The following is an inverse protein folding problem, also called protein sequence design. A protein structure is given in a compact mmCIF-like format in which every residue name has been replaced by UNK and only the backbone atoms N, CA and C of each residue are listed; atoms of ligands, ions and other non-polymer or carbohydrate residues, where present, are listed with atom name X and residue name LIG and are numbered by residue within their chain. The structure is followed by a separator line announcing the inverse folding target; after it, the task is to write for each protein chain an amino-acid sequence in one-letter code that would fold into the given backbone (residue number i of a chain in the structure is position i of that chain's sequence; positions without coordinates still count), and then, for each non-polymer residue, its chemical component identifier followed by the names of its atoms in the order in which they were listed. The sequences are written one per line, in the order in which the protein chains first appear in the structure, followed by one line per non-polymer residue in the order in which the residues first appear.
data_IF_004397520503
#
_entry.id   IF_004397520503
#
_cell.length_a   1.000
_cell.length_b   1.000
_cell.length_c   1.000
_cell.angle_alpha   90.00
_cell.angle_beta   90.00
_cell.angle_gamma   90.00
#
_symmetry.space_group_name_H-M   'P 1'
#
loop_
_entity.id
_entity.type
_entity.pdbx_description
1 polymer ?
#
# COMPACT_ATOMS: atom_id res chain seq x y z
N UNK A 1 48.77 73.44 -16.51
CA UNK A 1 47.43 73.16 -16.36
C UNK A 1 46.55 73.83 -14.92
N UNK A 2 45.58 74.36 -15.42
CA UNK A 2 44.51 75.17 -14.19
C UNK A 2 44.47 74.50 -13.53
N UNK A 3 44.43 74.60 -12.27
CA UNK A 3 43.35 73.76 -10.97
C UNK A 3 42.21 73.04 -11.61
N UNK A 4 41.20 74.30 -11.97
CA UNK A 4 39.75 73.99 -12.80
C UNK A 4 39.93 72.47 -13.69
N UNK A 5 41.07 72.58 -14.30
CA UNK A 5 40.97 71.17 -15.31
C UNK A 5 41.48 70.18 -14.27
N UNK A 6 41.51 70.20 -13.52
CA UNK A 6 42.14 68.92 -12.49
C UNK A 6 41.16 68.58 -11.87
N UNK A 7 40.14 69.30 -11.12
CA UNK A 7 38.80 69.23 -10.28
C UNK A 7 37.76 68.26 -11.83
N UNK A 8 37.80 68.96 -13.14
CA UNK A 8 37.02 68.40 -13.36
C UNK A 8 37.24 66.98 -14.29
N UNK A 9 38.38 66.92 -14.06
CA UNK A 9 38.92 65.16 -14.92
C UNK A 9 38.62 64.21 -13.29
N UNK A 10 38.83 64.57 -12.57
CA UNK A 10 38.44 64.13 -11.14
C UNK A 10 36.94 64.01 -10.98
N UNK A 11 36.42 64.79 -11.26
CA UNK A 11 34.94 64.63 -11.31
C UNK A 11 33.92 63.85 -12.22
N UNK A 12 34.92 63.86 -13.25
CA UNK A 12 34.44 63.16 -14.69
C UNK A 12 35.37 61.55 -14.15
N UNK A 13 36.17 60.92 -13.76
CA UNK A 13 36.37 59.58 -13.30
C UNK A 13 35.55 59.34 -12.17
N UNK A 14 34.94 60.12 -11.40
CA UNK A 14 33.85 59.86 -10.09
C UNK A 14 32.45 59.14 -10.79
N UNK A 15 32.17 60.02 -11.96
CA UNK A 15 31.00 59.77 -12.14
C UNK A 15 31.01 58.36 -13.30
N UNK A 16 32.28 58.24 -14.61
CA UNK A 16 32.28 56.97 -14.63
C UNK A 16 32.30 55.56 -13.50
N UNK A 17 33.27 55.68 -12.37
CA UNK A 17 33.04 54.87 -11.64
C UNK A 17 31.81 54.49 -10.36
N UNK A 18 30.55 55.63 -10.22
CA UNK A 18 29.91 55.48 -9.89
C UNK A 18 28.67 54.87 -11.14
N UNK A 19 28.90 55.39 -12.69
CA UNK A 19 28.09 53.92 -13.48
C UNK A 19 28.39 52.94 -13.54
N UNK A 20 29.28 52.46 -13.15
CA UNK A 20 30.39 51.07 -13.10
C UNK A 20 29.41 50.20 -12.23
N UNK A 21 29.76 51.24 -11.03
CA UNK A 21 28.99 50.69 -9.68
C UNK A 21 27.88 50.67 -9.44
N UNK A 22 26.85 51.34 -10.60
CA UNK A 22 25.48 50.97 -9.93
C UNK A 22 25.21 49.73 -11.38
N UNK A 23 25.70 49.42 -12.28
CA UNK A 23 25.62 48.69 -13.11
C UNK A 23 25.96 47.33 -12.65
N UNK A 24 27.32 47.53 -11.88
CA UNK A 24 27.71 46.01 -10.98
C UNK A 24 26.35 45.86 -9.83
N UNK A 25 25.86 46.66 -9.79
CA UNK A 25 24.78 47.12 -8.63
C UNK A 25 23.56 46.00 -9.31
N UNK A 26 22.99 46.70 -10.59
CA UNK A 26 21.67 46.18 -10.80
C UNK A 26 21.83 44.72 -11.40
N UNK A 27 23.47 44.29 -12.36
CA UNK A 27 23.34 42.50 -12.62
C UNK A 27 23.67 41.97 -11.13
N UNK A 28 23.54 42.16 -10.47
CA UNK A 28 23.63 41.50 -8.51
C UNK A 28 22.11 41.42 -8.34
N UNK A 29 21.14 42.77 -8.16
CA UNK A 29 20.26 42.17 -8.16
C UNK A 29 19.60 41.36 -9.59
N UNK A 30 19.93 41.34 -10.33
CA UNK A 30 19.33 39.96 -11.61
C UNK A 30 19.81 38.85 -10.91
N UNK A 31 20.89 39.00 -10.97
CA UNK A 31 21.15 37.62 -10.21
C UNK A 31 20.49 37.33 -9.06
N UNK A 32 20.41 38.13 -7.99
CA UNK A 32 19.48 37.71 -6.87
C UNK A 32 18.73 37.51 -7.44
N UNK A 33 17.67 38.25 -8.37
CA UNK A 33 16.32 38.00 -8.58
C UNK A 33 15.91 36.16 -9.26
N UNK A 34 17.17 35.83 -10.31
CA UNK A 34 17.27 34.82 -10.38
C UNK A 34 17.21 33.54 -9.65
N UNK A 35 18.08 33.92 -8.53
CA UNK A 35 18.21 32.79 -7.44
C UNK A 35 17.09 32.77 -6.74
N UNK A 36 16.32 33.61 -6.53
CA UNK A 36 14.82 33.78 -5.59
C UNK A 36 14.11 33.27 -6.48
N UNK A 37 13.98 33.22 -7.57
CA UNK A 37 12.62 32.44 -8.98
C UNK A 37 13.29 30.75 -8.63
N UNK A 38 14.33 30.66 -8.80
CA UNK A 38 15.00 29.04 -8.55
C UNK A 38 14.77 28.47 -7.30
N UNK A 39 15.06 29.61 -6.41
CA UNK A 39 14.36 28.51 -4.51
C UNK A 39 13.08 28.36 -4.03
N UNK A 40 12.23 29.31 -5.32
CA UNK A 40 10.63 28.99 -4.93
C UNK A 40 10.21 27.90 -6.25
N UNK A 41 10.66 27.65 -7.31
CA UNK A 41 10.91 26.70 -7.69
C UNK A 41 11.04 25.16 -7.52
N UNK A 42 12.01 25.29 -6.66
CA UNK A 42 12.36 23.85 -6.12
C UNK A 42 11.88 24.11 -4.70
N UNK A 43 11.24 25.15 -4.17
CA UNK A 43 10.38 25.14 -3.05
C UNK A 43 8.68 24.21 -3.22
N UNK A 44 8.57 24.74 -4.58
CA UNK A 44 7.06 24.05 -5.33
C UNK A 44 7.15 23.09 -5.31
N UNK A 45 8.65 22.40 -6.23
CA UNK A 45 8.66 20.85 -6.79
C UNK A 45 9.03 20.27 -5.53
N UNK A 46 9.68 20.60 -4.32
CA UNK A 46 9.50 19.88 -3.27
C UNK A 46 8.24 19.44 -2.52
N UNK A 47 7.40 20.14 -2.55
CA UNK A 47 6.13 20.77 -1.72
C UNK A 47 5.28 19.65 -2.70
N UNK A 48 5.29 19.53 -3.99
CA UNK A 48 4.36 18.38 -4.90
C UNK A 48 5.42 17.36 -4.76
N UNK A 49 6.67 17.07 -4.44
CA UNK A 49 7.18 15.60 -4.15
C UNK A 49 6.64 15.26 -3.26
N UNK A 50 6.32 16.26 -1.80
CA UNK A 50 5.72 15.82 -0.59
C UNK A 50 4.42 15.38 -0.57
N UNK A 51 3.73 15.93 -1.54
CA UNK A 51 2.37 15.90 -1.58
C UNK A 51 2.18 14.01 -2.47
N UNK A 52 2.65 13.85 -3.36
CA UNK A 52 2.99 12.79 -4.16
C UNK A 52 3.17 11.07 -2.84
N UNK A 53 4.02 11.75 -1.91
CA UNK A 53 4.53 10.37 -0.91
C UNK A 53 3.68 10.32 0.23
N UNK A 54 2.54 11.34 0.05
CA UNK A 54 1.31 11.41 1.39
C UNK A 54 0.47 10.80 0.37
N UNK A 55 0.20 11.08 -0.76
CA UNK A 55 -0.99 10.44 -1.69
C UNK A 55 -0.50 8.41 -2.19
N UNK A 56 0.61 8.31 -2.14
CA UNK A 56 0.84 7.12 -2.47
C UNK A 56 0.87 6.56 -1.08
N UNK A 57 1.25 6.69 0.14
CA UNK A 57 0.87 6.15 1.35
C UNK A 57 -0.07 5.90 1.97
N UNK A 58 -1.12 6.98 1.73
CA UNK A 58 -2.55 7.01 1.75
C UNK A 58 -3.07 5.72 1.09
N UNK A 59 -2.90 5.76 -0.40
CA UNK A 59 -3.51 4.48 -0.99
C UNK A 59 -2.44 2.62 -0.69
N UNK A 60 -1.72 3.23 -0.31
CA UNK A 60 -0.92 1.75 0.66
C UNK A 60 -1.98 1.43 1.69
N UNK A 61 -2.59 2.14 2.78
CA UNK A 61 -2.67 1.63 3.69
C UNK A 61 -4.36 1.85 3.24
N UNK A 62 -5.00 2.37 2.75
CA UNK A 62 -6.40 1.96 1.56
C UNK A 62 -6.21 0.35 1.34
N UNK A 63 -5.27 0.05 0.84
CA UNK A 63 -5.16 -1.37 0.05
C UNK A 63 -4.51 -2.28 0.94
N UNK A 64 -4.03 -1.85 1.79
CA UNK A 64 -3.57 -2.53 3.37
C UNK A 64 -5.05 -2.85 3.99
N UNK A 65 -6.26 -2.60 3.94
CA UNK A 65 -7.45 -2.11 4.30
C UNK A 65 -8.34 -3.33 3.65
N UNK A 66 -8.43 -2.99 2.67
CA UNK A 66 -9.12 -4.06 1.48
C UNK A 66 -8.70 -5.22 1.74
N UNK A 67 -7.05 -5.43 1.63
CA UNK A 67 -6.55 -6.49 1.86
C UNK A 67 -6.93 -7.74 3.29
N UNK A 68 -7.38 -6.88 4.38
CA UNK A 68 -7.82 -6.98 5.28
C UNK A 68 -9.25 -7.66 5.16
N UNK A 69 -10.21 -7.48 4.59
CA UNK A 69 -11.63 -7.10 4.76
C UNK A 69 -12.07 -8.51 3.75
N UNK A 70 -10.92 -8.13 2.46
CA UNK A 70 -11.08 -9.64 1.36
C UNK A 70 -10.04 -11.05 2.14
N UNK A 71 -9.12 -11.01 3.18
CA UNK A 71 -8.90 -12.16 4.33
C UNK A 71 -9.65 -12.49 5.20
N UNK A 72 -10.41 -11.41 5.55
CA UNK A 72 -11.96 -11.94 6.44
C UNK A 72 -13.11 -12.56 5.37
N UNK A 73 -13.43 -12.19 4.78
CA UNK A 73 -14.25 -12.54 3.74
C UNK A 73 -14.05 -14.24 2.95
N UNK A 74 -12.86 -14.65 2.60
CA UNK A 74 -12.05 -15.50 2.84
C UNK A 74 -12.14 -16.68 3.88
N UNK A 75 -11.72 -16.16 5.03
CA UNK A 75 -12.13 -17.01 6.25
C UNK A 75 -13.63 -17.55 6.85
N UNK A 76 -14.60 -16.12 6.51
CA UNK A 76 -16.11 -16.77 7.00
C UNK A 76 -16.39 -17.92 5.65
N UNK A 77 -15.72 -17.64 4.38
CA UNK A 77 -16.31 -18.88 3.43
C UNK A 77 -15.61 -19.87 3.65
N UNK A 78 -14.58 -20.32 3.97
CA UNK A 78 -13.83 -21.85 5.07
C UNK A 78 -14.60 -22.10 5.82
N UNK A 79 -15.41 -21.29 6.93
CA UNK A 79 -15.92 -21.73 7.68
C UNK A 79 -17.77 -22.72 6.91
N UNK A 80 -17.77 -21.94 6.24
CA UNK A 80 -19.50 -22.10 5.41
C UNK A 80 -19.30 -23.53 4.40
N UNK A 81 -17.76 -23.29 4.25
CA UNK A 81 -17.10 -24.81 3.34
C UNK A 81 -17.11 -26.35 4.37
N UNK A 82 -16.33 -26.06 5.38
CA UNK A 82 -16.18 -26.88 5.87
C UNK A 82 -17.86 -27.38 7.14
N UNK A 83 -18.60 -26.36 7.17
CA UNK A 83 -20.31 -26.46 7.72
C UNK A 83 -20.89 -27.42 6.51
N UNK A 84 -20.66 -26.89 5.34
CA UNK A 84 -21.29 -27.92 4.07
C UNK A 84 -20.42 -29.30 3.83
N UNK A 85 -18.96 -29.57 4.09
CA UNK A 85 -18.56 -30.54 4.31
C UNK A 85 -18.88 -31.62 5.08
N UNK A 86 -19.34 -31.00 6.84
CA UNK A 86 -20.09 -31.95 7.73
C UNK A 86 -21.16 -32.44 7.22
N UNK A 87 -22.40 -31.58 6.59
CA UNK A 87 -23.34 -31.38 6.17
C UNK A 87 -23.01 -32.75 5.06
N UNK A 88 -22.76 -32.70 4.24
CA UNK A 88 -22.48 -33.76 3.24
C UNK A 88 -22.16 -35.27 3.95
N UNK A 89 -21.10 -35.21 4.94
CA UNK A 89 -20.78 -36.42 5.39
C UNK A 89 -22.55 -37.42 6.56
N UNK A 90 -23.35 -36.05 7.02
CA UNK A 90 -24.09 -36.41 7.72
C UNK A 90 -25.24 -37.29 6.81
N UNK A 91 -25.45 -36.42 5.33
CA UNK A 91 -26.06 -36.91 4.06
C UNK A 91 -25.81 -38.32 3.84
N UNK A 92 -24.25 -38.84 3.61
CA UNK A 92 -24.09 -39.80 3.18
C UNK A 92 -23.90 -41.23 4.31
N UNK A 93 -24.11 -40.52 5.70
CA UNK A 93 -24.34 -41.46 6.63
C UNK A 93 -26.11 -41.86 6.56
N UNK A 94 -26.87 -40.89 6.75
CA UNK A 94 -28.04 -41.11 6.02
C UNK A 94 -28.70 -42.05 5.10
N UNK A 95 -27.58 -41.74 4.18
CA UNK A 95 -27.88 -42.61 2.93
C UNK A 95 -27.95 -44.17 2.97
N UNK A 96 -26.72 -43.89 3.70
CA UNK A 96 -26.15 -45.89 4.09
C UNK A 96 -27.18 -46.44 5.12
N UNK A 97 -27.95 -45.68 6.15
CA UNK A 97 -28.64 -46.11 6.64
C UNK A 97 -29.99 -46.63 6.19
N UNK A 98 -30.59 -45.69 4.83
CA UNK A 98 -31.96 -45.56 4.26
C UNK A 98 -31.51 -46.67 3.48
N UNK A 99 -29.99 -46.83 2.46
CA UNK A 99 -30.00 -48.30 1.67
C UNK A 99 -30.47 -49.66 2.71
N UNK A 100 -29.70 -49.23 4.29
CA UNK A 100 -29.67 -50.40 5.02
C UNK A 100 -31.37 -51.06 5.18
N UNK A 101 -31.85 -49.85 5.33
CA UNK A 101 -33.47 -50.27 5.77
C UNK A 101 -34.47 -50.44 4.89
N UNK A 102 -34.35 -49.88 3.68
CA UNK A 102 -34.83 -50.47 2.46
C UNK A 102 -34.30 -52.33 2.26
N UNK A 103 -32.87 -52.63 1.91
CA UNK A 103 -32.79 -53.76 1.79
C UNK A 103 -33.06 -54.93 3.14
N UNK A 104 -33.87 -54.21 4.10
CA UNK A 104 -34.57 -55.08 5.28
C UNK A 104 -36.09 -55.15 4.80
N UNK A 105 -36.27 -54.01 4.35
CA UNK A 105 -37.59 -53.83 4.08
C UNK A 105 -38.15 -54.64 2.76
N UNK A 106 -37.23 -54.76 2.24
CA UNK A 106 -37.31 -55.51 0.49
C UNK A 106 -37.36 -57.58 1.57
N UNK A 107 -36.25 -57.43 2.26
CA UNK A 107 -35.92 -58.67 2.94
C UNK A 107 -37.71 -59.70 3.19
N UNK A 108 -38.37 -58.52 4.20
CA UNK A 108 -39.34 -58.98 5.07
C UNK A 108 -40.54 -58.61 3.87
N UNK A 109 -40.45 -58.25 2.71
CA UNK A 109 -41.29 -58.35 1.59
C UNK A 109 -41.88 -59.71 0.89
N UNK A 110 -40.48 -60.36 0.60
CA UNK A 110 -39.98 -61.22 0.17
C UNK A 110 -40.43 -62.40 0.84
N UNK A 111 -40.33 -62.16 1.92
CA UNK A 111 -40.69 -63.10 3.05
C UNK A 111 -42.02 -63.31 3.36
N UNK A 112 -43.12 -62.24 3.46
CA UNK A 112 -44.15 -62.43 4.03
C UNK A 112 -45.52 -62.47 2.71
N UNK A 113 -44.97 -61.59 1.60
CA UNK A 113 -45.64 -61.22 0.28
C UNK A 113 -46.65 -60.56 0.33
N UNK A 114 -46.56 -59.90 1.67
CA UNK A 114 -47.89 -58.67 1.85
C UNK A 114 -47.48 -57.09 0.82
N UNK A 115 -48.57 -57.00 1.19
CA UNK A 115 -48.84 -55.36 0.22
C UNK A 115 -48.23 -54.46 1.08
N UNK A 116 -48.17 -54.19 2.42
CA UNK A 116 -48.02 -53.46 3.44
C UNK A 116 -46.36 -53.67 3.44
N UNK A 117 -45.55 -54.38 3.08
CA UNK A 117 -44.57 -54.47 2.80
C UNK A 117 -43.44 -53.86 1.65
N UNK A 118 -44.85 -54.19 0.60
CA UNK A 118 -44.08 -53.17 -0.84
C UNK A 118 -44.70 -51.93 -0.73
N UNK A 119 -45.44 -51.60 0.05
CA UNK A 119 -45.58 -49.60 0.56
C UNK A 119 -44.48 -49.54 1.07
N UNK A 120 -43.68 -49.97 2.72
CA UNK A 120 -42.53 -49.26 3.32
C UNK A 120 -41.50 -49.75 1.95
N UNK A 121 -40.93 -50.51 1.15
CA UNK A 121 -39.94 -50.61 0.10
C UNK A 121 -39.98 -49.17 -0.75
N UNK A 122 -41.47 -48.84 -1.17
CA UNK A 122 -41.55 -47.46 -2.05
C UNK A 122 -41.11 -46.36 -1.52
N UNK A 123 -41.53 -46.64 -0.06
CA UNK A 123 -41.56 -45.23 1.02
C UNK A 123 -39.55 -45.15 0.88
N UNK A 124 -39.42 -46.21 1.67
CA UNK A 124 -37.76 -46.36 1.70
C UNK A 124 -36.67 -46.11 0.34
N UNK A 125 -37.29 -46.10 -1.10
CA UNK A 125 -36.89 -45.90 -2.26
C UNK A 125 -36.77 -43.69 -2.36
N UNK A 126 -38.30 -43.63 -1.94
CA UNK A 126 -38.11 -42.17 -2.27
C UNK A 126 -37.76 -41.37 -1.33
N UNK A 127 -37.35 -41.81 0.24
CA UNK A 127 -36.53 -41.29 0.86
C UNK A 127 -35.01 -41.12 0.40
N UNK A 128 -34.69 -42.68 0.11
CA UNK A 128 -33.27 -42.97 -0.70
C UNK A 128 -32.97 -41.62 -1.66
N UNK A 129 -33.74 -41.77 -2.93
CA UNK A 129 -33.80 -40.50 -4.13
C UNK A 129 -33.56 -39.28 -3.18
N UNK A 130 -34.63 -38.62 -2.14
CA UNK A 130 -34.81 -37.50 -2.03
C UNK A 130 -33.26 -36.77 -1.31
N UNK A 131 -32.61 -38.03 -0.37
CA UNK A 131 -31.45 -38.02 0.40
C UNK A 131 -30.29 -37.78 -0.86
N UNK A 132 -30.29 -38.45 -2.31
CA UNK A 132 -29.42 -38.44 -2.97
C UNK A 132 -29.47 -37.13 -3.84
N UNK A 133 -30.65 -36.21 -4.03
CA UNK A 133 -30.73 -35.29 -4.82
C UNK A 133 -30.51 -34.42 -3.36
N UNK A 134 -30.66 -33.98 -2.53
CA UNK A 134 -30.29 -33.25 -1.56
C UNK A 134 -28.53 -33.13 -1.58
N UNK A 135 -27.95 -34.37 -1.35
CA UNK A 135 -26.52 -34.56 -1.32
C UNK A 135 -25.98 -34.01 -2.64
N UNK A 136 -26.27 -34.33 -3.76
CA UNK A 136 -26.16 -33.56 -4.94
C UNK A 136 -26.19 -32.25 -5.17
N UNK A 137 -26.99 -31.83 -5.06
CA UNK A 137 -27.39 -30.11 -4.58
C UNK A 137 -26.46 -29.70 -3.43
N UNK A 138 -26.27 -29.96 -2.58
CA UNK A 138 -25.17 -29.39 -1.56
C UNK A 138 -24.00 -29.58 -2.09
N UNK A 139 -23.14 -31.18 -2.82
CA UNK A 139 -22.03 -31.24 -3.22
C UNK A 139 -21.67 -29.98 -4.55
N UNK A 140 -22.48 -29.53 -5.21
CA UNK A 140 -23.01 -28.60 -6.75
C UNK A 140 -22.50 -27.19 -5.49
N UNK A 141 -23.29 -26.92 -4.81
CA UNK A 141 -23.12 -25.84 -4.06
C UNK A 141 -21.59 -25.54 -3.22
N UNK A 142 -21.04 -26.63 -2.98
CA UNK A 142 -19.83 -26.30 -2.38
C UNK A 142 -18.79 -26.24 -3.30
N UNK A 143 -18.58 -27.36 -4.79
CA UNK A 143 -17.75 -26.67 -5.51
C UNK A 143 -18.04 -25.37 -5.65
N UNK A 144 -18.98 -24.64 -6.31
CA UNK A 144 -19.43 -23.53 -6.59
C UNK A 144 -18.73 -22.41 -5.65
N UNK A 145 -19.07 -22.69 -4.37
CA UNK A 145 -18.30 -21.78 -3.25
C UNK A 145 -17.00 -22.15 -3.54
N UNK A 146 -15.77 -23.30 -3.72
CA UNK A 146 -14.87 -23.41 -3.69
C UNK A 146 -14.35 -23.00 -5.13
N UNK A 147 -14.53 -22.53 -6.14
CA UNK A 147 -14.71 -21.98 -7.09
C UNK A 147 -14.36 -20.40 -6.97
N UNK A 148 -15.71 -19.91 -6.41
CA UNK A 148 -15.80 -18.56 -5.94
C UNK A 148 -14.55 -18.25 -5.02
N UNK A 149 -14.03 -18.85 -3.24
CA UNK A 149 -13.08 -18.74 -2.76
C UNK A 149 -11.79 -18.87 -3.96
N UNK A 150 -11.38 -19.39 -4.76
CA UNK A 150 -10.40 -19.55 -5.34
C UNK A 150 -10.27 -18.09 -6.33
N UNK A 151 -11.01 -17.67 -6.75
CA UNK A 151 -10.87 -16.40 -7.55
C UNK A 151 -11.09 -15.39 -6.72
N UNK A 152 -11.84 -15.28 -5.28
CA UNK A 152 -11.02 -13.99 -4.58
C UNK A 152 -9.49 -14.20 -4.17
N UNK A 153 -9.43 -15.51 -3.80
CA UNK A 153 -7.29 -15.54 -3.26
C UNK A 153 -6.64 -14.87 -4.71
N UNK A 154 -7.36 -15.28 -6.04
CA UNK A 154 -6.54 -14.70 -7.56
C UNK A 154 -6.55 -13.09 -6.91
N UNK A 155 -7.50 -12.58 -6.95
CA UNK A 155 -8.00 -11.08 -6.72
C UNK A 155 -7.09 -10.37 -5.34
N UNK A 156 -7.09 -10.95 -4.52
CA UNK A 156 -6.33 -10.82 -3.45
C UNK A 156 -4.94 -10.79 -3.45
N UNK A 157 -4.30 -12.11 -4.09
CA UNK A 157 -2.73 -11.70 -4.66
C UNK A 157 -2.63 -10.59 -5.78
N UNK A 158 -3.29 -10.54 -6.71
CA UNK A 158 -3.08 -8.92 -7.26
C UNK A 158 -2.62 -8.32 -6.61
N UNK A 159 -3.81 -7.88 -5.28
CA UNK A 159 -3.65 -6.42 -4.25
C UNK A 159 -2.67 -6.31 -3.69
N UNK A 160 -2.36 -7.50 -3.22
CA UNK A 160 -0.75 -8.02 -2.53
C UNK A 160 0.22 -7.67 -3.31
N UNK A 161 0.65 -7.96 -4.39
CA UNK A 161 1.73 -7.60 -5.26
C UNK A 161 1.68 -5.82 -5.36
N UNK A 162 0.36 -5.41 -5.83
CA UNK A 162 0.32 -3.81 -5.76
C UNK A 162 0.52 -3.12 -4.69
N UNK A 163 0.32 -3.82 -3.12
CA UNK A 163 1.00 -2.85 -1.98
C UNK A 163 2.71 -3.36 -2.04
N UNK A 164 2.72 -4.16 -2.37
CA UNK A 164 4.39 -4.91 -2.39
C UNK A 164 5.04 -4.00 -3.34
N UNK A 165 4.73 -3.90 -4.29
CA UNK A 165 5.24 -2.94 -5.43
C UNK A 165 5.32 -1.00 -4.75
N UNK A 166 3.72 -0.43 -4.19
CA UNK A 166 4.30 0.75 -3.54
C UNK A 166 4.57 1.00 -2.79
N UNK A 167 5.00 -0.30 -1.85
CA UNK A 167 5.51 -0.13 -0.90
C UNK A 167 7.50 0.16 -1.20
N UNK A 168 7.40 -0.87 -1.98
CA UNK A 168 8.82 -0.86 -2.84
C UNK A 168 9.24 0.54 -3.49
N UNK A 169 8.62 1.26 -3.96
CA UNK A 169 8.80 2.80 -4.59
C UNK A 169 8.37 3.68 -3.09
N UNK A 170 7.99 3.54 -2.54
CA UNK A 170 8.15 4.62 -1.51
C UNK A 170 9.16 4.49 -0.22
N UNK A 171 10.05 2.65 -0.11
CA UNK A 171 11.08 2.78 0.19
C UNK A 171 12.56 3.21 -0.37
N UNK A 172 12.12 2.90 -1.89
CA UNK A 172 13.27 3.64 -2.79
C UNK A 172 13.58 5.12 -2.14
N UNK A 173 12.43 5.89 -2.30
CA UNK A 173 12.30 7.20 -2.43
C UNK A 173 13.01 7.36 -1.25
N UNK A 174 12.39 6.72 0.50
CA UNK A 174 13.38 7.32 1.66
C UNK A 174 14.61 7.20 1.46
N UNK A 175 15.05 6.14 1.18
CA UNK A 175 16.20 5.91 0.80
C UNK A 175 17.57 6.70 -0.25
N UNK A 176 16.19 7.51 -1.30
CA UNK A 176 16.94 8.59 -2.03
C UNK A 176 17.03 9.44 -1.08
N UNK A 177 15.60 10.14 -0.39
CA UNK A 177 15.80 11.41 -0.15
C UNK A 177 17.11 11.53 1.32
N UNK A 178 17.19 10.03 1.56
CA UNK A 178 18.62 9.64 3.37
C UNK A 178 19.73 9.66 2.66
N UNK A 179 19.79 9.51 1.46
CA UNK A 179 20.75 9.58 0.79
C UNK A 179 21.71 11.12 -0.03
N UNK A 180 20.51 11.55 -0.16
CA UNK A 180 20.52 13.24 -0.98
C UNK A 180 20.97 13.99 0.10
N UNK A 181 20.11 13.42 1.68
CA UNK A 181 20.33 14.58 2.84
C UNK A 181 21.65 14.27 3.44
N UNK A 182 22.37 13.01 3.19
CA UNK A 182 23.79 12.31 3.48
C UNK A 182 24.71 13.03 2.90
N UNK A 183 24.50 13.43 1.37
CA UNK A 183 25.31 14.14 0.52
C UNK A 183 25.67 15.90 0.89
N UNK A 184 24.18 16.41 1.10
CA UNK A 184 24.02 17.34 1.33
C UNK A 184 24.89 17.42 3.09
N UNK A 185 25.01 16.92 3.64
CA UNK A 185 25.63 16.86 5.36
C UNK A 185 27.41 16.33 5.06
N UNK A 186 27.83 16.72 3.72
CA UNK A 186 29.63 16.97 3.56
C UNK A 186 29.37 18.44 3.66
N UNK A 187 28.61 19.20 4.81
CA UNK A 187 29.31 20.33 5.28
C UNK A 187 31.05 20.11 5.27
N UNK A 188 32.07 21.04 4.74
CA UNK A 188 33.37 20.88 4.47
C UNK A 188 33.96 20.56 5.68
N UNK A 189 34.36 19.60 5.86
CA UNK A 189 35.54 19.50 7.59
C UNK A 189 35.95 20.95 8.13
N UNK A 190 36.52 21.72 6.98
CA UNK A 190 36.97 22.93 7.30
C UNK A 190 35.62 24.12 7.69
N UNK A 191 33.91 23.69 7.29
CA UNK A 191 33.34 25.06 8.12
C UNK A 191 33.50 24.32 9.57
N UNK A 192 32.54 23.31 9.86
CA UNK A 192 32.95 22.60 11.47
C UNK A 192 34.18 23.30 12.28
N UNK A 193 35.41 22.40 11.73
CA UNK A 193 36.52 23.85 12.11
C UNK A 193 36.81 24.91 12.50
N UNK A 194 36.23 25.76 11.65
CA UNK A 194 36.14 26.80 11.44
C UNK A 194 34.56 27.10 12.87
N UNK A 195 33.59 26.84 12.93
CA UNK A 195 32.60 27.02 13.58
C UNK A 195 32.98 26.98 15.48
N UNK A 196 34.16 25.82 15.28
CA UNK A 196 34.32 25.21 16.49
C UNK A 196 35.91 26.32 17.03
N UNK A 197 36.31 26.59 16.40
CA UNK A 197 37.28 27.56 16.36
C UNK A 197 36.57 29.17 16.75
N UNK A 198 35.36 29.42 16.35
CA UNK A 198 34.97 30.88 16.62
C UNK A 198 33.98 30.41 17.83
N UNK A 199 33.68 29.60 18.42
CA UNK A 199 33.04 29.21 19.50
C UNK A 199 33.98 29.37 20.99
N UNK A 200 35.08 28.87 20.54
CA UNK A 200 36.33 28.36 21.11
C UNK A 200 36.38 29.85 21.88
N UNK A 201 36.96 30.63 20.66
CA UNK A 201 37.34 31.71 20.88
C UNK A 201 36.13 32.95 21.73
N UNK A 202 34.69 32.79 21.66
CA UNK A 202 33.91 33.28 22.36
C UNK A 202 34.05 32.51 23.67
N UNK A 203 34.21 31.57 24.19
CA UNK A 203 34.35 31.01 24.94
C UNK A 203 34.83 32.15 26.18
N UNK A 204 36.42 31.95 25.45
CA UNK A 204 37.55 32.71 26.13
C UNK A 204 37.45 34.24 26.72
N UNK A 205 36.61 34.84 25.36
CA UNK A 205 36.54 36.16 25.96
C UNK A 205 35.11 36.57 26.94
N UNK A 206 34.55 35.76 27.54
CA UNK A 206 33.38 35.81 28.42
C UNK A 206 34.19 35.42 30.05
N UNK A 207 34.86 34.90 29.81
CA UNK A 207 35.92 34.52 31.28
C UNK A 207 36.78 35.96 31.79
N UNK A 208 37.28 37.03 31.19
CA UNK A 208 37.71 38.06 31.49
C UNK A 208 37.16 39.36 31.74
N UNK A 209 35.91 39.43 32.92
CA UNK A 209 35.21 40.49 33.56
C UNK A 209 35.59 39.63 34.90
#
# INVERSE_FOLDING_TARGET
ATPRSAAEREIALLREDLTISKWRLDEKDQALVKVVTQVDSLTAALRKSRQRAADEASHAREADAELAVVQEALQQRDAVIREQEDRIAELEDLLVSARRQSAAATSAADAVGSGTSAAAVREAHERIEDLQEQNAALQKSMLALQAEARRREAESAEVRREVAALRNTLAARDAKTQMEAAMDSDDDPLERTRMAARHSRRADSIGET
#
